data_IF_000131628026
#
_entry.id   IF_000131628026
#
_cell.length_a   1.000
_cell.length_b   1.000
_cell.length_c   1.000
_cell.angle_alpha   90.00
_cell.angle_beta   90.00
_cell.angle_gamma   90.00
#
_symmetry.space_group_name_H-M   'P 1'
#
loop_
_entity.id
_entity.type
_entity.pdbx_description
1 polymer ?
#
# COMPACT_ATOMS: atom_id res chain seq x y z
N UNK A 1 -17.61 -33.30 37.92
CA UNK A 1 -17.68 -34.07 36.65
C UNK A 1 -17.27 -32.79 35.86
N UNK A 2 -16.07 -32.95 35.46
CA UNK A 2 -15.05 -32.29 34.62
C UNK A 2 -15.69 -31.85 33.36
N UNK A 3 -16.21 -31.05 32.96
CA UNK A 3 -15.61 -30.35 31.14
C UNK A 3 -14.22 -30.39 30.74
N UNK A 4 -13.91 -30.77 30.05
CA UNK A 4 -12.86 -30.79 28.86
C UNK A 4 -12.78 -29.61 28.39
N UNK A 5 -11.89 -28.65 28.45
CA UNK A 5 -11.47 -27.50 27.58
C UNK A 5 -11.03 -28.18 26.50
N UNK A 6 -11.31 -28.23 24.97
CA UNK A 6 -10.71 -28.73 23.64
C UNK A 6 -10.08 -27.48 23.00
N UNK A 7 -8.86 -27.08 23.46
CA UNK A 7 -7.74 -26.20 22.28
C UNK A 7 -8.08 -26.48 21.30
N UNK A 8 -8.25 -25.56 20.22
CA UNK A 8 -7.43 -25.91 18.66
C UNK A 8 -6.24 -25.68 18.10
N UNK A 9 -5.52 -27.20 17.76
CA UNK A 9 -4.04 -27.27 17.80
C UNK A 9 -4.16 -26.70 16.40
N UNK A 10 -3.35 -25.34 16.23
CA UNK A 10 -2.82 -24.80 14.86
C UNK A 10 -1.81 -25.30 14.23
N UNK A 11 -1.58 -26.26 13.41
CA UNK A 11 -0.72 -26.97 12.59
C UNK A 11 0.60 -25.56 11.94
N UNK A 12 1.01 -25.50 13.02
CA UNK A 12 2.35 -24.73 12.46
C UNK A 12 2.99 -25.46 11.40
N UNK A 13 3.07 -25.46 10.22
CA UNK A 13 3.94 -26.08 8.89
C UNK A 13 4.66 -25.47 8.94
N UNK A 14 5.97 -25.44 9.89
CA UNK A 14 7.59 -24.70 9.89
C UNK A 14 8.29 -25.44 8.68
N UNK A 15 8.11 -24.50 7.64
CA UNK A 15 8.87 -25.28 5.97
C UNK A 15 10.31 -24.86 7.15
N UNK A 16 11.70 -25.27 7.23
CA UNK A 16 12.99 -24.76 7.12
C UNK A 16 13.32 -24.41 6.09
N UNK A 17 13.09 -23.42 5.56
CA UNK A 17 14.42 -22.83 4.29
C UNK A 17 15.57 -23.24 4.73
N UNK A 18 15.66 -24.29 3.94
CA UNK A 18 17.27 -24.62 3.75
C UNK A 18 17.82 -24.00 3.13
N UNK A 19 19.41 -23.21 3.75
CA UNK A 19 20.27 -22.32 2.58
C UNK A 19 20.42 -22.90 1.13
N UNK A 20 19.54 -21.95 0.59
CA UNK A 20 20.03 -21.94 -1.25
C UNK A 20 21.35 -21.44 -1.43
N UNK A 21 22.32 -22.24 -1.99
CA UNK A 21 23.76 -21.77 -1.79
C UNK A 21 23.36 -20.69 -3.30
N UNK A 22 24.07 -19.78 -2.71
CA UNK A 22 24.06 -18.36 -3.71
C UNK A 22 25.68 -18.61 -4.34
N UNK A 23 25.22 -18.48 -6.04
CA UNK A 23 26.32 -18.22 -6.57
C UNK A 23 26.17 -17.08 -7.11
N UNK A 24 27.60 -16.40 -7.70
CA UNK A 24 28.16 -14.95 -8.32
C UNK A 24 27.27 -14.98 -9.35
N UNK A 25 26.45 -13.86 -9.53
CA UNK A 25 26.32 -13.47 -11.19
C UNK A 25 27.47 -13.37 -12.18
N UNK A 26 27.26 -14.21 -13.10
CA UNK A 26 27.65 -14.46 -14.20
C UNK A 26 26.85 -12.97 -15.69
N UNK A 27 27.31 -12.19 -15.99
CA UNK A 27 26.70 -11.38 -16.47
C UNK A 27 25.90 -12.14 -17.72
N UNK A 28 24.66 -12.64 -17.79
CA UNK A 28 23.85 -13.14 -19.00
C UNK A 28 23.18 -11.55 -19.33
N UNK A 29 22.84 -11.69 -21.07
CA UNK A 29 21.87 -10.41 -21.15
C UNK A 29 20.46 -10.44 -20.67
N UNK A 30 20.44 -9.63 -20.33
CA UNK A 30 18.85 -9.49 -19.44
C UNK A 30 17.78 -10.02 -20.89
N UNK A 31 17.67 -11.02 -20.85
CA UNK A 31 16.29 -11.81 -21.01
C UNK A 31 14.88 -10.43 -20.93
N UNK A 32 14.55 -9.90 -21.80
CA UNK A 32 13.79 -8.55 -22.36
C UNK A 32 12.47 -9.88 -22.43
N UNK A 33 11.96 -9.97 -20.91
CA UNK A 33 10.80 -10.19 -21.06
C UNK A 33 9.73 -9.21 -21.15
N UNK A 34 8.53 -9.22 -22.34
CA UNK A 34 8.69 -8.04 -23.00
C UNK A 34 7.38 -7.69 -22.29
N UNK A 35 8.14 -7.01 -21.26
CA UNK A 35 7.20 -5.65 -20.47
C UNK A 35 6.16 -4.89 -21.42
N UNK A 36 4.89 -4.99 -21.48
CA UNK A 36 4.40 -4.48 -22.81
C UNK A 36 4.65 -3.28 -22.75
N UNK A 37 5.08 -2.61 -24.18
CA UNK A 37 5.48 -1.78 -24.29
C UNK A 37 4.79 -0.77 -23.77
N UNK A 38 5.13 0.73 -23.57
CA UNK A 38 4.24 1.85 -22.73
C UNK A 38 2.62 2.05 -23.46
N UNK A 39 3.48 1.99 -25.34
CA UNK A 39 2.37 2.27 -26.03
C UNK A 39 1.33 1.23 -26.61
N UNK A 40 1.55 -0.14 -26.54
CA UNK A 40 0.46 -1.25 -26.28
C UNK A 40 -0.04 -1.40 -24.61
N UNK A 41 0.27 -0.63 -23.63
CA UNK A 41 -0.36 -0.37 -22.59
C UNK A 41 -1.32 1.12 -22.48
N UNK A 42 -0.91 1.92 -23.25
CA UNK A 42 -1.80 3.14 -23.47
C UNK A 42 -2.73 2.76 -24.40
N UNK A 43 -2.63 2.31 -25.34
CA UNK A 43 -3.77 1.47 -26.24
C UNK A 43 -4.50 0.79 -25.87
N UNK A 44 -4.58 0.14 -24.82
CA UNK A 44 -5.51 -0.66 -24.02
C UNK A 44 -6.27 0.16 -23.30
N UNK A 45 -5.30 0.63 -22.83
CA UNK A 45 -6.11 2.29 -21.36
C UNK A 45 -7.26 3.12 -22.57
N UNK A 46 -6.68 3.07 -23.61
CA UNK A 46 -7.80 3.75 -24.67
C UNK A 46 -9.21 3.18 -24.65
N UNK A 47 -9.06 1.76 -25.50
CA UNK A 47 -10.14 1.02 -25.76
C UNK A 47 -10.65 0.42 -24.32
N UNK A 48 -10.51 0.45 -23.58
CA UNK A 48 -11.12 0.08 -21.91
C UNK A 48 -11.72 0.98 -21.51
N UNK A 49 -11.08 2.60 -21.40
CA UNK A 49 -11.59 3.58 -21.08
C UNK A 49 -12.77 3.93 -21.56
N UNK A 50 -12.65 3.88 -23.08
CA UNK A 50 -13.86 4.06 -23.90
C UNK A 50 -15.29 3.25 -23.96
N UNK A 51 -14.42 2.04 -24.10
CA UNK A 51 -16.03 0.76 -23.47
C UNK A 51 -16.75 1.42 -22.01
N UNK A 52 -15.32 1.51 -20.77
CA UNK A 52 -16.31 1.93 -19.88
C UNK A 52 -17.28 3.34 -19.31
N UNK A 53 -16.79 4.14 -20.26
CA UNK A 53 -17.19 5.31 -20.91
C UNK A 53 -19.13 5.14 -21.26
N UNK A 54 -18.95 4.49 -22.54
CA UNK A 54 -20.13 4.25 -22.82
C UNK A 54 -20.91 3.40 -22.45
N UNK A 55 -20.79 2.51 -21.01
CA UNK A 55 -22.09 1.98 -20.22
C UNK A 55 -22.72 3.00 -19.27
N UNK A 56 -24.13 2.40 -18.87
CA UNK A 56 -25.34 3.43 -18.43
C UNK A 56 -24.53 2.66 -16.68
N UNK A 57 -24.71 3.41 -15.77
CA UNK A 57 -24.48 3.30 -14.28
C UNK A 57 -24.70 1.65 -14.33
N UNK A 58 -26.55 1.40 -14.59
CA UNK A 58 -27.00 0.09 -14.43
C UNK A 58 -26.03 -0.89 -15.21
N UNK A 59 -25.66 -0.68 -16.12
CA UNK A 59 -24.60 -1.72 -17.47
C UNK A 59 -23.29 -1.78 -16.24
N UNK A 60 -22.44 -0.85 -15.78
CA UNK A 60 -21.43 -0.84 -15.02
C UNK A 60 -21.68 -1.65 -13.63
N UNK A 61 -23.04 -1.08 -12.72
CA UNK A 61 -23.26 -1.67 -11.98
C UNK A 61 -23.28 -4.05 -12.21
N UNK A 62 -24.05 -4.07 -12.74
CA UNK A 62 -24.05 -5.54 -13.60
C UNK A 62 -22.70 -6.14 -13.76
N UNK A 63 -22.02 -5.64 -14.37
CA UNK A 63 -20.33 -5.80 -14.76
C UNK A 63 -19.74 -6.37 -13.77
N UNK A 64 -19.76 -5.22 -12.61
CA UNK A 64 -18.95 -5.68 -10.97
C UNK A 64 -19.96 -6.85 -10.42
N UNK A 65 -20.79 -6.33 -10.34
CA UNK A 65 -21.32 -7.63 -10.09
C UNK A 65 -21.38 -9.38 -9.78
N UNK A 66 -20.91 -8.91 -11.89
CA UNK A 66 -20.40 -10.27 -12.26
C UNK A 66 -19.22 -10.52 -12.17
N UNK A 67 -18.31 -9.71 -11.58
CA UNK A 67 -17.02 -9.85 -11.54
C UNK A 67 -16.20 -10.56 -10.38
N UNK A 68 -15.05 -11.43 -10.61
CA UNK A 68 -14.82 -12.48 -9.69
C UNK A 68 -14.03 -11.74 -8.47
N UNK A 69 -14.84 -12.44 -7.43
CA UNK A 69 -13.78 -11.20 -5.86
C UNK A 69 -12.50 -11.25 -6.18
N UNK A 70 -11.80 -9.84 -5.94
CA UNK A 70 -10.63 -10.22 -5.44
C UNK A 70 -9.43 -9.56 -3.83
N UNK A 71 -10.14 -9.20 -2.96
CA UNK A 71 -10.48 -9.35 -2.01
C UNK A 71 -11.71 -7.98 -1.15
N UNK A 72 -11.47 -7.87 -0.11
CA UNK A 72 -12.02 -7.13 0.60
C UNK A 72 -11.19 -6.38 1.80
N UNK A 73 -11.48 -4.97 2.24
CA UNK A 73 -10.63 -4.53 3.28
C UNK A 73 -10.62 -3.38 3.24
N UNK A 74 -10.06 -2.49 4.20
CA UNK A 74 -11.21 -0.63 4.82
C UNK A 74 -10.89 -0.11 3.71
N UNK A 75 -10.34 -0.01 2.39
CA UNK A 75 -10.01 0.47 1.12
C UNK A 75 -11.19 0.15 0.66
N UNK A 76 -12.28 -0.99 0.68
CA UNK A 76 -13.23 -0.93 0.06
C UNK A 76 -13.07 -2.73 -0.17
N UNK A 77 -14.46 -2.87 -1.09
CA UNK A 77 -14.48 -4.44 -2.16
C UNK A 77 -13.59 -4.27 -3.58
N UNK A 78 -12.99 -5.48 -3.72
CA UNK A 78 -12.50 -5.06 -4.69
C UNK A 78 -12.46 -6.76 -5.67
N UNK A 79 -12.92 -6.90 -7.23
CA UNK A 79 -13.24 -7.40 -7.96
C UNK A 79 -12.28 -7.12 -9.42
N UNK A 80 -12.24 -8.45 -9.94
CA UNK A 80 -11.57 -8.39 -11.43
C UNK A 80 -12.63 -8.60 -12.43
N UNK A 81 -12.77 -7.62 -13.33
CA UNK A 81 -14.30 -7.70 -14.12
C UNK A 81 -13.30 -7.96 -15.58
N UNK A 82 -13.71 -8.36 -16.60
CA UNK A 82 -13.76 -8.25 -18.12
C UNK A 82 -14.09 -7.52 -18.72
N UNK A 83 -13.30 -6.70 -19.78
CA UNK A 83 -13.68 -5.66 -20.77
C UNK A 83 -13.69 -5.85 -21.70
N UNK A 84 -14.06 -6.18 -22.95
CA UNK A 84 -13.49 -6.61 -24.09
C UNK A 84 -12.31 -7.43 -24.19
N UNK A 85 -12.47 -8.48 -23.51
CA UNK A 85 -11.15 -9.56 -23.25
C UNK A 85 -10.00 -9.15 -22.49
N UNK A 86 -10.01 -8.01 -21.76
CA UNK A 86 -9.04 -6.95 -21.04
C UNK A 86 -9.47 -7.07 -19.08
N UNK A 87 -8.77 -8.20 -18.17
CA UNK A 87 -8.89 -8.26 -16.85
C UNK A 87 -9.04 -6.34 -16.55
N UNK A 88 -9.61 -5.97 -15.60
CA UNK A 88 -9.95 -4.59 -14.76
C UNK A 88 -10.25 -4.86 -13.40
N UNK A 89 -9.27 -4.45 -12.91
CA UNK A 89 -8.98 -4.48 -11.41
C UNK A 89 -10.05 -3.33 -10.87
N UNK A 90 -11.46 -3.26 -10.70
CA UNK A 90 -12.10 -2.44 -9.97
C UNK A 90 -12.37 -2.35 -8.30
N UNK A 91 -11.59 -1.45 -7.53
CA UNK A 91 -12.30 -0.91 -6.60
C UNK A 91 -13.01 -0.11 -5.76
N UNK A 92 -14.00 -0.77 -4.86
CA UNK A 92 -15.22 0.09 -4.74
C UNK A 92 -14.75 0.97 -3.25
N UNK A 93 -14.89 2.19 -3.37
CA UNK A 93 -14.16 3.16 -1.94
C UNK A 93 -15.66 3.70 -2.14
N UNK A 94 -15.86 3.41 -0.45
CA UNK A 94 -16.91 3.92 0.03
C UNK A 94 -17.03 5.79 0.14
N UNK A 95 -18.25 5.95 -0.57
CA UNK A 95 -18.64 7.47 -0.65
C UNK A 95 -19.64 7.90 0.58
N UNK A 96 -19.07 8.39 1.38
CA UNK A 96 -19.70 8.93 2.33
C UNK A 96 -20.62 10.24 2.19
N UNK A 97 -22.24 10.14 2.84
CA UNK A 97 -22.88 11.52 2.36
C UNK A 97 -22.65 12.54 2.43
N UNK A 98 -21.58 12.86 3.58
CA UNK A 98 -21.02 14.16 3.66
C UNK A 98 -20.21 13.93 2.37
N UNK A 99 -19.76 13.12 2.04
CA UNK A 99 -18.83 13.78 0.51
C UNK A 99 -19.64 13.98 -0.55
N UNK A 100 -20.81 13.49 -0.63
CA UNK A 100 -21.86 13.65 -1.68
C UNK A 100 -22.86 15.15 -1.67
N UNK A 101 -22.45 15.51 -0.64
CA UNK A 101 -22.97 17.05 -0.70
C UNK A 101 -22.64 18.13 -1.85
N UNK A 102 -23.09 18.64 -2.42
CA UNK A 102 -23.16 19.61 -3.53
C UNK A 102 -21.81 20.43 -3.29
N UNK A 103 -21.05 20.95 -1.90
CA UNK A 103 -20.27 21.75 -2.00
C UNK A 103 -19.10 20.63 -1.63
N UNK A 104 -19.05 19.52 -1.75
CA UNK A 104 -18.32 18.24 -0.72
C UNK A 104 -17.60 17.76 -2.12
N UNK A 105 -18.20 17.62 -3.27
CA UNK A 105 -18.21 16.63 -4.42
C UNK A 105 -16.90 17.50 -5.10
N UNK A 106 -15.85 16.06 -4.91
CA UNK A 106 -14.67 15.85 -5.42
C UNK A 106 -13.65 17.18 -4.57
N UNK A 107 -13.60 17.61 -3.09
CA UNK A 107 -13.45 18.31 -2.63
C UNK A 107 -12.35 17.01 -1.60
N UNK A 108 -10.92 17.70 -1.76
CA UNK A 108 -9.91 16.93 -1.18
C UNK A 108 -9.36 17.98 0.56
N UNK A 109 -10.15 18.25 0.81
CA UNK A 109 -10.33 18.57 2.40
C UNK A 109 -10.12 17.47 3.57
N UNK A 110 -10.08 17.70 4.35
CA UNK A 110 -10.48 16.80 5.54
C UNK A 110 -11.62 16.94 6.03
N UNK A 111 -12.64 16.75 5.76
CA UNK A 111 -13.82 16.97 6.06
C UNK A 111 -14.39 16.15 7.12
N UNK A 112 -13.93 15.41 7.67
CA UNK A 112 -14.13 14.91 9.36
C UNK A 112 -13.39 15.63 10.23
N UNK A 113 -12.51 16.29 10.33
CA UNK A 113 -11.27 17.25 10.80
C UNK A 113 -10.32 15.66 11.42
N UNK A 114 -10.21 14.97 10.79
CA UNK A 114 -9.62 13.60 11.26
C UNK A 114 -7.76 13.83 11.61
N UNK A 115 -7.25 13.47 12.74
CA UNK A 115 -6.33 13.80 13.24
C UNK A 115 -5.27 13.30 12.03
N UNK A 116 -4.13 14.33 12.28
CA UNK A 116 -2.96 13.83 11.26
C UNK A 116 -2.21 12.18 11.26
N UNK A 117 -2.41 12.03 12.92
CA UNK A 117 -1.49 10.82 12.97
C UNK A 117 -2.48 9.42 12.39
N UNK A 118 -3.47 9.98 11.68
CA UNK A 118 -4.47 8.65 11.17
C UNK A 118 -4.10 8.52 9.93
N UNK A 119 -2.95 9.42 9.08
CA UNK A 119 -1.93 9.00 7.94
C UNK A 119 -0.90 7.73 8.15
N UNK A 120 -0.48 7.47 8.90
CA UNK A 120 0.32 6.48 9.89
C UNK A 120 -0.43 5.42 9.46
N UNK A 121 -0.22 4.35 8.35
CA UNK A 121 -1.30 2.88 7.98
C UNK A 121 -0.10 2.01 8.92
N UNK A 122 0.02 2.06 10.56
CA UNK A 122 0.75 0.84 10.59
C UNK A 122 -0.27 0.35 12.22
N UNK A 123 0.25 -0.54 12.29
CA UNK A 123 -0.66 -1.49 13.54
C UNK A 123 -1.96 -2.50 12.77
N UNK A 124 -2.85 -2.75 14.02
CA UNK A 124 -3.31 -4.09 13.56
C UNK A 124 -5.22 -3.62 12.97
N UNK A 125 -5.29 -2.34 12.85
CA UNK A 125 -6.43 -2.11 12.94
C UNK A 125 -5.91 -0.49 11.69
N UNK A 126 -6.30 -0.84 10.34
CA UNK A 126 -6.29 0.08 9.46
C UNK A 126 -6.59 1.78 9.75
N UNK A 127 -6.03 2.53 8.97
CA UNK A 127 -6.60 4.03 8.99
C UNK A 127 -7.95 4.33 8.65
N UNK A 128 -8.99 5.02 9.02
CA UNK A 128 -10.44 5.19 8.31
C UNK A 128 -9.80 5.77 7.25
N UNK A 129 -9.23 6.15 6.48
CA UNK A 129 -9.15 7.00 5.55
C UNK A 129 -9.19 8.40 5.32
N UNK A 130 -8.54 9.26 4.51
CA UNK A 130 -9.62 10.62 4.64
C UNK A 130 -10.50 11.36 3.92
N UNK A 131 -10.96 10.38 2.74
CA UNK A 131 -11.85 10.47 1.72
C UNK A 131 -11.40 10.09 0.86
N UNK A 132 -12.70 9.30 -0.14
CA UNK A 132 -12.94 8.68 -1.46
C UNK A 132 -12.42 9.54 -2.38
N UNK A 133 -12.78 10.99 -2.41
CA UNK A 133 -12.29 11.75 -3.47
C UNK A 133 -10.71 12.22 -3.25
N UNK A 134 -9.73 11.93 -2.03
CA UNK A 134 -8.36 11.98 -2.34
C UNK A 134 -7.86 10.99 -3.21
N UNK A 135 -8.57 9.67 -2.75
CA UNK A 135 -8.04 8.17 -3.23
C UNK A 135 -8.59 8.80 -4.88
N UNK A 136 -9.46 9.43 -5.38
CA UNK A 136 -9.57 9.29 -7.07
C UNK A 136 -8.91 10.50 -7.47
N UNK A 137 -8.63 11.29 -6.97
CA UNK A 137 -7.19 12.32 -6.93
C UNK A 137 -6.07 12.36 -7.57
N UNK A 138 -5.57 11.17 -6.36
CA UNK A 138 -4.25 10.35 -6.34
C UNK A 138 -4.53 9.52 -7.66
N UNK A 139 -4.92 8.16 -8.08
CA UNK A 139 -5.50 8.12 -9.03
C UNK A 139 -5.86 8.73 -10.32
N UNK A 140 -6.06 10.05 -10.57
CA UNK A 140 -6.31 10.67 -11.72
C UNK A 140 -4.12 11.44 -11.78
N UNK A 141 -3.90 12.08 -10.67
CA UNK A 141 -2.87 12.37 -10.80
C UNK A 141 -1.78 11.42 -11.45
N UNK A 142 -1.47 10.33 -10.59
CA UNK A 142 -0.62 9.12 -11.33
C UNK A 142 -1.04 8.83 -12.58
N UNK A 143 -1.96 8.58 -12.96
CA UNK A 143 -2.21 8.21 -14.53
C UNK A 143 -2.16 9.32 -15.36
N UNK A 144 -2.28 10.40 -14.86
CA UNK A 144 -1.79 11.92 -15.54
C UNK A 144 -0.42 11.61 -16.12
N UNK A 145 0.55 11.23 -15.02
CA UNK A 145 1.70 11.10 -15.16
C UNK A 145 2.37 9.94 -16.16
N UNK A 146 1.61 8.54 -15.92
CA UNK A 146 2.16 7.27 -17.09
C UNK A 146 1.69 8.01 -18.66
N UNK A 147 0.62 8.45 -18.57
CA UNK A 147 0.29 9.12 -20.11
C UNK A 147 1.16 10.18 -20.41
N UNK A 148 1.54 11.01 -19.89
CA UNK A 148 2.71 12.04 -20.18
C UNK A 148 4.22 11.33 -20.44
N UNK A 149 3.99 10.19 -19.80
CA UNK A 149 5.18 9.53 -19.64
C UNK A 149 6.58 10.35 -18.72
N UNK A 150 6.19 10.54 -18.12
CA UNK A 150 7.08 10.85 -17.01
C UNK A 150 7.43 10.01 -15.59
N UNK A 151 6.79 9.18 -15.07
CA UNK A 151 6.68 7.43 -14.70
C UNK A 151 5.56 6.55 -14.95
N UNK A 152 6.36 5.49 -15.05
CA UNK A 152 5.48 3.99 -15.07
C UNK A 152 4.97 3.60 -14.14
N UNK A 153 5.50 3.57 -13.26
CA UNK A 153 5.25 3.03 -11.95
C UNK A 153 4.13 3.24 -11.22
N UNK A 154 2.81 3.28 -11.74
CA UNK A 154 1.61 3.44 -11.29
C UNK A 154 0.64 2.58 -12.41
N UNK A 155 -0.57 2.57 -11.80
CA UNK A 155 -1.64 1.49 -12.40
C UNK A 155 -2.51 2.36 -13.24
N UNK A 156 -2.65 2.73 -14.23
CA UNK A 156 -3.41 3.58 -15.37
C UNK A 156 -4.87 3.11 -14.47
N UNK A 157 -6.03 4.22 -14.29
CA UNK A 157 -7.07 4.28 -13.99
C UNK A 157 -7.74 4.72 -15.45
N UNK A 158 -8.66 3.42 -15.85
CA UNK A 158 -9.34 3.56 -17.04
C UNK A 158 -10.79 3.92 -16.76
N UNK A 159 -11.69 4.25 -16.14
CA UNK A 159 -12.54 5.00 -15.76
C UNK A 159 -12.91 5.07 -14.24
N UNK A 160 -13.63 5.84 -14.17
CA UNK A 160 -14.49 6.24 -12.50
C UNK A 160 -15.81 5.92 -12.64
N UNK A 161 -17.11 6.10 -11.80
CA UNK A 161 -18.61 6.37 -11.37
C UNK A 161 -18.83 5.77 -9.59
N UNK A 162 -19.40 6.87 -9.61
CA UNK A 162 -20.24 6.78 -8.02
C UNK A 162 -21.40 6.02 -8.56
N UNK A 163 -21.44 4.91 -8.11
CA UNK A 163 -23.26 4.36 -7.76
C UNK A 163 -23.65 3.96 -6.51
N UNK A 164 -24.57 3.67 -6.26
CA UNK A 164 -25.47 3.76 -5.38
C UNK A 164 -24.77 2.61 -4.85
N UNK A 165 -24.88 2.05 -3.60
CA UNK A 165 -24.42 0.93 -3.00
C UNK A 165 -25.25 0.17 -1.55
N UNK A 166 -25.85 -0.83 -1.90
CA UNK A 166 -26.81 -1.34 -0.84
C UNK A 166 -26.32 -1.50 0.35
N UNK A 167 -25.11 -0.48 0.96
CA UNK A 167 -24.75 -0.57 2.41
C UNK A 167 -23.60 -2.45 2.90
N UNK A 168 -22.85 -2.27 2.53
CA UNK A 168 -22.04 -3.39 2.43
C UNK A 168 -22.01 -3.10 3.89
N UNK A 169 -21.59 -4.53 4.52
CA UNK A 169 -21.23 -4.37 6.08
C UNK A 169 -19.75 -3.61 6.56
N UNK A 170 -19.22 -3.15 7.29
CA UNK A 170 -17.74 -2.56 7.73
C UNK A 170 -16.73 -3.81 7.39
N UNK A 171 -15.80 -3.22 7.20
CA UNK A 171 -14.66 -4.52 7.42
C UNK A 171 -14.18 -4.97 8.61
N UNK A 172 -14.11 -5.77 8.61
CA UNK A 172 -13.52 -6.83 10.30
C UNK A 172 -12.97 -5.56 10.97
N UNK A 173 -12.04 -5.02 10.80
CA UNK A 173 -11.25 -4.12 11.49
C UNK A 173 -11.87 -3.06 11.88
N UNK A 174 -13.17 -2.84 11.48
CA UNK A 174 -13.67 -1.50 11.74
C UNK A 174 -15.54 -1.73 12.54
N UNK A 175 -15.75 -3.05 12.09
CA UNK A 175 -17.29 -3.62 12.86
C UNK A 175 -16.86 -3.56 14.33
N UNK A 176 -16.10 -3.23 15.06
CA UNK A 176 -16.40 -2.91 16.09
C UNK A 176 -15.69 -1.64 16.45
N UNK A 177 -16.85 -0.60 16.22
CA UNK A 177 -16.53 1.19 16.21
C UNK A 177 -15.81 1.48 17.73
N UNK A 178 -16.56 0.92 18.64
CA UNK A 178 -15.58 1.44 19.67
C UNK A 178 -14.21 0.75 19.80
N UNK A 179 -13.63 -0.05 19.60
CA UNK A 179 -12.79 -0.90 19.61
C UNK A 179 -12.04 0.09 18.38
N UNK A 180 -12.53 0.19 17.30
CA UNK A 180 -11.58 1.27 16.31
C UNK A 180 -11.60 2.56 16.26
N UNK A 181 -12.48 2.89 17.28
CA UNK A 181 -12.22 4.34 18.04
C UNK A 181 -11.26 4.49 19.24
N UNK A 182 -10.72 3.83 19.65
CA UNK A 182 -10.04 3.80 20.81
C UNK A 182 -8.91 3.19 20.71
N UNK A 183 -8.58 2.39 19.44
CA UNK A 183 -7.40 1.90 19.08
C UNK A 183 -6.60 3.09 18.38
N UNK A 184 -7.62 3.82 17.98
CA UNK A 184 -6.77 5.56 17.29
C UNK A 184 -6.51 6.37 18.31
N UNK A 185 -6.63 6.05 19.91
CA UNK A 185 -6.27 7.28 21.04
C UNK A 185 -7.84 8.04 20.66
N UNK A 186 -8.96 7.20 20.17
CA UNK A 186 -10.25 7.95 20.58
C UNK A 186 -10.43 9.10 19.93
N UNK A 187 -11.93 9.79 20.31
CA UNK A 187 -12.25 11.22 19.39
C UNK A 187 -13.75 11.18 18.50
N UNK A 188 -14.00 12.10 18.58
CA UNK A 188 -15.40 12.04 17.97
C UNK A 188 -15.33 12.44 16.45
N UNK A 189 -13.88 12.92 15.78
CA UNK A 189 -13.67 12.81 14.41
C UNK A 189 -13.48 11.29 13.86
N UNK A 190 -12.84 10.83 14.24
CA UNK A 190 -12.56 9.54 13.79
C UNK A 190 -13.99 8.35 14.23
N UNK A 191 -14.84 8.52 15.27
CA UNK A 191 -16.11 7.85 15.12
C UNK A 191 -16.91 8.59 14.25
N UNK A 192 -16.76 9.99 13.69
CA UNK A 192 -18.09 9.92 13.00
C UNK A 192 -17.50 9.69 11.47
N UNK A 193 -16.39 9.62 11.13
CA UNK A 193 -15.46 8.83 10.05
C UNK A 193 -15.84 7.76 9.88
N UNK A 194 -15.90 6.39 11.23
CA UNK A 194 -16.33 5.59 11.48
C UNK A 194 -17.58 5.17 11.10
N UNK A 195 -18.28 6.00 11.49
CA UNK A 195 -19.82 5.83 11.21
C UNK A 195 -20.60 6.37 10.06
N UNK A 196 -19.90 7.73 9.26
CA UNK A 196 -20.39 8.26 7.99
C UNK A 196 -20.03 6.66 7.07
N UNK A 197 -18.65 6.25 6.97
CA UNK A 197 -18.69 4.73 6.23
C UNK A 197 -19.28 3.62 6.57
N UNK A 198 -19.62 3.66 7.84
CA UNK A 198 -21.03 2.06 7.72
C UNK A 198 -22.33 2.33 7.48
N UNK A 199 -22.59 3.72 7.18
CA UNK A 199 -23.86 4.47 6.81
C UNK A 199 -23.56 5.00 5.36
N UNK A 200 -22.95 5.07 4.64
CA UNK A 200 -22.90 5.35 3.37
C UNK A 200 -23.89 4.60 2.53
N UNK A 201 -23.79 4.99 1.65
CA UNK A 201 -24.90 5.03 0.81
C UNK A 201 -24.70 4.49 -0.49
N UNK A 202 -23.47 5.18 -1.26
CA UNK A 202 -22.60 4.92 -2.35
C UNK A 202 -21.48 4.34 -2.52
N UNK A 203 -21.01 4.16 -3.86
CA UNK A 203 -19.00 3.87 -3.57
C UNK A 203 -18.81 4.72 -4.73
N UNK A 204 -17.88 5.26 -4.94
CA UNK A 204 -16.85 5.65 -6.00
C UNK A 204 -16.23 3.72 -6.64
N UNK A 205 -16.95 3.62 -8.11
CA UNK A 205 -16.04 2.28 -8.79
C UNK A 205 -14.52 3.33 -9.27
N UNK A 206 -13.32 2.80 -8.54
CA UNK A 206 -12.23 2.92 -9.51
C UNK A 206 -11.95 1.72 -10.40
N UNK A 207 -11.73 1.78 -11.77
CA UNK A 207 -11.33 0.87 -12.53
C UNK A 207 -10.00 1.09 -13.28
N UNK A 208 -9.28 0.02 -12.56
CA UNK A 208 -7.61 0.72 -12.84
C UNK A 208 -7.05 -0.62 -14.07
N UNK A 209 -6.01 -0.40 -13.98
CA UNK A 209 -5.44 -1.51 -14.62
C UNK A 209 -4.88 -2.96 -13.85
N UNK A 210 -5.14 -4.29 -14.11
CA UNK A 210 -4.75 -5.09 -13.39
C UNK A 210 -3.11 -5.22 -13.53
N UNK A 211 -2.85 -5.27 -12.28
CA UNK A 211 -1.47 -5.93 -12.42
C UNK A 211 -1.42 -7.43 -11.18
N UNK A 212 -0.97 -8.52 -12.05
CA UNK A 212 -0.87 -9.52 -11.46
C UNK A 212 -0.80 -10.16 -9.88
N UNK A 213 0.13 -9.17 -9.42
CA UNK A 213 0.84 -9.36 -8.08
C UNK A 213 1.15 -8.51 -7.31
N UNK A 214 1.25 -8.70 -5.83
CA UNK A 214 1.60 -7.99 -5.20
C UNK A 214 3.02 -8.07 -5.02
N UNK A 215 3.85 -7.21 -4.52
CA UNK A 215 4.91 -7.59 -4.04
C UNK A 215 5.33 -8.50 -3.01
N UNK A 216 4.43 -8.31 -2.36
CA UNK A 216 4.94 -9.63 -1.23
C UNK A 216 5.23 -10.84 -1.36
N UNK A 217 4.66 -11.23 -2.31
CA UNK A 217 4.30 -13.00 -2.62
C UNK A 217 5.26 -12.86 -3.80
N UNK A 218 5.31 -11.87 -4.57
CA UNK A 218 6.37 -11.92 -6.16
C UNK A 218 7.59 -12.25 -5.26
N UNK A 219 8.15 -11.44 -4.80
CA UNK A 219 9.56 -11.03 -3.94
C UNK A 219 9.37 -12.44 -2.91
N UNK A 220 8.49 -12.96 -2.17
CA UNK A 220 8.67 -14.37 -1.57
C UNK A 220 8.68 -15.44 -2.36
N UNK A 221 8.76 -15.49 -3.73
CA UNK A 221 8.66 -16.51 -4.47
C UNK A 221 10.19 -16.33 -5.41
N UNK A 222 10.61 -15.21 -5.40
CA UNK A 222 12.01 -15.08 -5.84
C UNK A 222 12.90 -15.44 -4.46
N UNK A 223 13.03 -15.29 -3.77
CA UNK A 223 13.35 -15.31 -2.73
C UNK A 223 13.63 -16.83 -2.06
N UNK A 224 12.69 -17.38 -2.30
CA UNK A 224 12.51 -19.07 -1.86
C UNK A 224 13.25 -19.81 -3.00
N UNK A 225 13.37 -18.98 -4.48
CA UNK A 225 14.02 -19.85 -5.58
C UNK A 225 15.56 -19.58 -5.38
N UNK A 226 16.01 -18.38 -4.46
CA UNK A 226 17.43 -18.38 -4.42
C UNK A 226 18.10 -18.22 -5.44
N UNK A 227 20.06 -18.35 -4.88
CA UNK A 227 20.86 -17.67 -5.92
C UNK A 227 20.04 -16.41 -6.62
N UNK A 228 20.60 -16.54 -7.77
CA UNK A 228 20.73 -14.91 -8.81
C UNK A 228 19.67 -14.26 -8.80
N UNK A 229 18.16 -15.33 -8.84
CA UNK A 229 16.73 -14.41 -9.13
C UNK A 229 16.26 -13.59 -7.98
N UNK A 230 17.28 -14.59 -6.74
CA UNK A 230 16.76 -13.66 -5.50
C UNK A 230 17.34 -12.31 -5.43
N UNK A 231 19.17 -12.30 -5.46
CA UNK A 231 19.46 -11.08 -5.44
C UNK A 231 19.06 -10.53 -6.75
N UNK A 232 19.22 -10.33 -7.99
CA UNK A 232 18.07 -9.26 -9.19
C UNK A 232 17.25 -9.21 -8.23
N UNK A 233 16.11 -10.07 -8.19
CA UNK A 233 14.92 -9.56 -7.69
C UNK A 233 15.13 -8.31 -6.16
N UNK A 234 16.01 -8.85 -5.54
CA UNK A 234 16.19 -7.46 -4.15
C UNK A 234 16.78 -6.49 -5.23
N UNK A 235 17.80 -6.29 -5.45
CA UNK A 235 18.20 -5.41 -6.61
C UNK A 235 17.34 -4.19 -6.96
N UNK A 236 16.94 -5.00 -8.08
CA UNK A 236 15.26 -4.39 -8.65
C UNK A 236 14.30 -3.53 -7.48
N UNK A 237 14.11 -4.29 -6.57
CA UNK A 237 12.74 -4.28 -5.76
C UNK A 237 13.36 -2.49 -4.60
N UNK A 238 14.63 -2.60 -4.60
CA UNK A 238 15.56 -1.44 -3.65
C UNK A 238 15.54 -0.18 -4.44
N UNK A 239 15.87 -0.66 -6.11
CA UNK A 239 16.15 0.81 -7.45
C UNK A 239 14.77 1.55 -7.02
N UNK A 240 13.48 0.65 -7.76
CA UNK A 240 11.66 0.42 -7.97
C UNK A 240 11.62 1.55 -6.78
N UNK A 241 11.77 1.08 -5.55
CA UNK A 241 11.07 1.58 -4.60
C UNK A 241 11.82 2.82 -4.59
N UNK A 242 13.11 3.08 -4.30
CA UNK A 242 13.52 4.56 -4.33
C UNK A 242 13.09 5.33 -5.62
N UNK A 243 13.06 5.13 -6.73
CA UNK A 243 13.02 5.66 -8.01
C UNK A 243 11.44 6.57 -7.98
N UNK A 244 10.40 5.11 -7.81
CA UNK A 244 9.02 5.61 -7.30
C UNK A 244 9.08 6.50 -6.21
N UNK A 245 9.05 6.17 -5.24
CA UNK A 245 8.83 7.39 -3.83
C UNK A 245 9.74 8.64 -4.34
N UNK A 246 10.68 8.51 -5.00
CA UNK A 246 11.57 10.02 -5.34
C UNK A 246 10.51 10.89 -6.16
N UNK A 247 10.32 10.20 -6.93
CA UNK A 247 9.35 10.53 -7.83
C UNK A 247 7.96 11.37 -7.57
N UNK A 248 6.84 10.57 -6.58
CA UNK A 248 6.07 11.12 -5.67
C UNK A 248 6.20 11.81 -4.89
N UNK A 249 7.24 12.06 -4.17
CA UNK A 249 7.73 12.89 -3.07
C UNK A 249 8.09 14.40 -3.83
N UNK A 250 9.13 14.49 -5.24
CA UNK A 250 9.36 15.51 -5.82
C UNK A 250 7.86 16.55 -6.40
N UNK A 251 6.82 15.71 -6.31
CA UNK A 251 5.87 16.13 -6.86
C UNK A 251 4.84 16.52 -5.86
N UNK A 252 5.13 16.67 -4.49
CA UNK A 252 4.58 16.49 -3.21
C UNK A 252 3.08 15.42 -2.95
N UNK A 253 3.48 14.51 -2.91
CA UNK A 253 2.70 12.89 -3.59
C UNK A 253 3.70 12.03 -1.90
N UNK A 254 2.95 12.23 -1.06
CA UNK A 254 3.21 11.00 0.34
C UNK A 254 1.95 10.22 -0.13
N UNK A 255 2.71 8.98 0.01
CA UNK A 255 1.86 7.71 0.11
C UNK A 255 1.25 6.87 1.20
N UNK A 256 2.12 7.10 2.14
CA UNK A 256 2.35 6.79 3.99
C UNK A 256 1.87 5.11 4.20
N UNK A 257 1.18 4.21 2.88
CA UNK A 257 1.23 3.22 3.39
C UNK A 257 1.49 2.28 2.14
N UNK A 258 2.61 2.63 1.35
CA UNK A 258 3.72 1.95 0.75
C UNK A 258 4.21 0.62 0.71
N UNK A 259 3.34 -0.51 1.36
CA UNK A 259 3.69 -1.91 2.06
C UNK A 259 3.37 -2.21 0.87
N UNK A 260 4.46 -4.02 1.00
CA UNK A 260 4.40 -4.71 0.34
C UNK A 260 3.30 -5.45 -0.85
N UNK A 261 2.17 -5.13 -0.19
CA UNK A 261 0.87 -5.86 -0.45
C UNK A 261 -0.02 -4.13 -1.11
N UNK A 262 0.56 -3.20 -0.95
CA UNK A 262 -0.08 -2.15 -1.67
C UNK A 262 0.85 -1.72 -3.05
N UNK A 263 1.86 -1.93 -3.41
CA UNK A 263 2.65 -1.81 -4.17
C UNK A 263 2.29 -3.55 -5.10
N UNK A 264 2.47 -3.34 -6.57
CA UNK A 264 2.04 -4.01 -7.34
C UNK A 264 3.43 -4.26 -8.29
N UNK A 265 3.57 -5.80 -9.07
CA UNK A 265 4.46 -5.34 -9.65
C UNK A 265 4.41 -6.89 -11.10
N UNK A 266 4.79 -6.90 -12.70
CA UNK A 266 4.58 -7.95 -13.07
C UNK A 266 5.95 -8.40 -13.80
N UNK A 267 6.48 -8.30 -12.44
CA UNK A 267 7.99 -8.80 -12.12
C UNK A 267 9.33 -8.19 -13.13
N UNK A 268 9.05 -6.94 -13.56
CA UNK A 268 10.04 -6.08 -14.22
C UNK A 268 9.87 -4.80 -13.81
N UNK A 269 8.80 -4.44 -13.04
CA UNK A 269 8.52 -2.94 -12.46
C UNK A 269 7.65 -3.19 -11.43
N UNK A 270 7.53 -2.18 -10.84
CA UNK A 270 6.96 -1.64 -9.21
C UNK A 270 6.22 -0.36 -9.59
N UNK A 271 4.45 -1.15 -9.17
CA UNK A 271 3.42 -0.01 -9.44
C UNK A 271 2.81 0.31 -7.75
N UNK A 272 3.05 1.36 -7.51
CA UNK A 272 2.43 2.06 -6.28
C UNK A 272 0.68 2.05 -6.10
N UNK A 273 0.26 1.62 -5.56
CA UNK A 273 -1.36 1.44 -5.52
C UNK A 273 -2.09 1.80 -3.89
N UNK A 274 -3.12 1.81 -3.98
CA UNK A 274 -4.01 2.23 -2.96
C UNK A 274 -3.36 3.33 -2.45
N UNK A 275 -4.23 4.75 -2.61
CA UNK A 275 -4.08 6.10 -1.71
C UNK A 275 -4.65 6.33 -0.64
N UNK A 276 -5.24 5.47 -0.13
CA UNK A 276 -6.42 6.04 1.09
C UNK A 276 -6.11 6.47 2.24
N UNK A 277 -4.58 6.47 2.18
CA UNK A 277 -4.11 7.16 3.19
C UNK A 277 -2.80 8.50 2.75
N UNK A 278 -2.48 8.56 1.61
CA UNK A 278 -2.31 9.37 0.61
C UNK A 278 -2.57 11.20 1.09
N UNK A 279 -1.47 12.02 1.25
CA UNK A 279 -1.79 13.74 1.55
C UNK A 279 -0.84 13.94 -0.18
N UNK A 280 -1.43 14.97 -0.44
CA UNK A 280 -0.58 15.45 -1.85
C UNK A 280 -0.77 17.45 -1.54
N UNK A 281 0.07 18.33 -2.11
CA UNK A 281 0.18 19.63 -1.87
C UNK A 281 -0.54 20.53 -2.54
N UNK A 282 -1.28 19.53 -3.53
CA UNK A 282 -2.50 19.42 -4.45
C UNK A 282 -3.75 19.53 -3.84
N UNK A 283 -3.84 19.06 -2.81
CA UNK A 283 -5.04 19.06 -1.87
C UNK A 283 -5.32 20.16 -1.51
N UNK A 284 -6.70 20.38 -1.20
CA UNK A 284 -7.35 21.57 -0.35
C UNK A 284 -6.72 21.35 1.12
N UNK A 285 -5.56 21.62 1.54
CA UNK A 285 -4.91 21.08 2.56
C UNK A 285 -5.17 22.30 3.70
N UNK A 286 -5.37 22.33 4.99
CA UNK A 286 -5.67 23.25 6.19
C UNK A 286 -4.18 23.34 6.32
N UNK A 287 -3.36 24.59 7.32
CA UNK A 287 -2.37 24.99 7.36
C UNK A 287 -1.20 23.68 7.99
N UNK A 288 -2.34 23.22 9.20
CA UNK A 288 -1.76 22.28 9.57
C UNK A 288 -1.29 20.84 8.84
N UNK A 289 -1.86 20.60 8.33
CA UNK A 289 -1.82 19.53 7.38
C UNK A 289 -0.75 19.71 6.10
N UNK A 290 -0.47 21.29 5.56
CA UNK A 290 0.75 21.73 4.92
C UNK A 290 1.79 21.42 5.61
N UNK A 291 1.72 21.87 7.11
CA UNK A 291 2.67 21.96 8.48
C UNK A 291 3.41 20.11 8.26
N UNK A 292 2.15 19.57 8.30
CA UNK A 292 2.44 17.82 8.14
C UNK A 292 3.21 17.23 7.05
N UNK A 293 2.53 17.54 6.06
CA UNK A 293 3.07 17.48 5.01
C UNK A 293 4.98 18.00 4.95
N UNK A 294 5.19 18.79 5.18
CA UNK A 294 6.36 19.60 4.66
C UNK A 294 7.39 18.67 5.92
N UNK A 295 6.54 18.07 7.40
CA UNK A 295 7.79 17.60 8.25
C UNK A 295 7.35 16.03 8.05
N UNK A 296 6.92 15.48 6.81
CA UNK A 296 7.31 14.12 6.66
C UNK A 296 7.16 14.03 5.15
N UNK A 297 7.87 14.99 4.56
CA UNK A 297 8.95 14.72 3.05
C UNK A 297 9.73 14.03 2.68
N UNK A 298 10.11 12.79 4.10
CA UNK A 298 11.24 11.67 3.66
C UNK A 298 10.23 10.78 4.31
N UNK A 299 9.31 10.35 4.55
CA UNK A 299 8.25 9.47 5.65
C UNK A 299 8.38 8.46 4.50
N UNK A 300 7.83 8.32 3.59
CA UNK A 300 7.76 7.18 2.61
C UNK A 300 9.24 6.44 1.83
N UNK A 301 10.02 7.18 2.11
CA UNK A 301 11.68 6.26 1.74
C UNK A 301 12.03 5.90 3.16
N UNK A 302 11.59 6.09 4.32
CA UNK A 302 11.78 5.74 5.36
C UNK A 302 10.92 4.25 5.92
N UNK A 303 9.93 4.58 5.18
CA UNK A 303 8.75 3.68 5.74
C UNK A 303 8.94 2.82 4.64
N UNK A 304 9.53 2.57 3.30
CA UNK A 304 9.78 1.21 2.30
C UNK A 304 11.08 0.82 3.12
N UNK A 305 12.18 1.69 3.50
CA UNK A 305 12.98 1.07 3.47
C UNK A 305 13.30 0.27 4.91
N UNK A 306 12.24 0.84 5.47
CA UNK A 306 11.62 -0.25 6.96
C UNK A 306 11.50 -1.63 6.80
N UNK A 307 10.57 -1.27 6.09
CA UNK A 307 9.28 -2.32 5.23
C UNK A 307 10.44 -3.81 4.48
N UNK A 308 11.32 -3.07 3.98
CA UNK A 308 11.97 -3.87 3.10
C UNK A 308 12.81 -4.51 3.89
N UNK A 309 13.78 -4.25 4.84
CA UNK A 309 14.64 -4.32 5.53
C UNK A 309 13.48 -5.16 6.66
N UNK A 310 12.88 -5.32 7.55
CA UNK A 310 12.05 -6.27 8.47
C UNK A 310 11.94 -7.35 7.38
N UNK A 311 11.10 -7.21 6.06
CA UNK A 311 10.50 -8.39 5.61
C UNK A 311 11.79 -8.91 5.09
N UNK A 312 12.91 -8.77 4.50
CA UNK A 312 13.82 -9.64 4.10
C UNK A 312 14.27 -10.17 5.24
N UNK A 313 14.44 -9.39 7.07
CA UNK A 313 15.05 -10.30 7.87
C UNK A 313 13.85 -11.73 8.15
N UNK A 314 12.46 -11.64 8.09
CA UNK A 314 11.75 -12.38 8.15
C UNK A 314 12.22 -13.80 7.03
N UNK A 315 12.32 -13.14 5.56
CA UNK A 315 12.14 -14.11 4.79
C UNK A 315 13.49 -14.33 4.32
N UNK A 316 14.45 -14.57 4.83
CA UNK A 316 15.71 -14.80 4.64
C UNK A 316 16.51 -15.40 6.12
N UNK A 317 16.09 -15.47 6.97
CA UNK A 317 16.13 -16.10 8.19
C UNK A 317 15.06 -16.65 9.21
N UNK A 318 14.05 -16.31 8.60
CA UNK A 318 12.41 -16.56 9.72
C UNK A 318 12.30 -16.25 10.96
N UNK A 319 13.05 -14.82 10.64
CA UNK A 319 13.48 -14.25 12.61
C UNK A 319 11.32 -13.86 13.13
N UNK A 320 11.67 -14.56 14.20
CA UNK A 320 10.19 -14.09 14.93
C UNK A 320 10.01 -12.53 15.40
N UNK A 321 9.47 -11.95 15.57
CA UNK A 321 9.53 -10.29 15.83
C UNK A 321 10.19 -9.65 16.67
N UNK A 322 10.87 -10.33 17.91
CA UNK A 322 11.93 -10.06 19.10
C UNK A 322 13.20 -10.23 18.61
N UNK A 323 13.22 -11.36 17.62
CA UNK A 323 14.53 -11.51 16.71
C UNK A 323 14.92 -10.40 16.10
N UNK A 324 13.79 -10.41 14.61
CA UNK A 324 13.72 -9.50 14.07
C UNK A 324 14.63 -7.85 14.35
N UNK A 325 13.95 -7.57 15.63
CA UNK A 325 14.20 -6.21 15.94
C UNK A 325 15.48 -6.26 16.66
N UNK A 326 15.74 -7.42 17.30
CA UNK A 326 17.17 -7.43 17.60
C UNK A 326 18.58 -7.51 16.77
N UNK A 327 18.20 -8.16 15.41
CA UNK A 327 19.04 -8.19 14.46
C UNK A 327 18.82 -6.83 13.51
N UNK A 328 17.80 -6.08 13.43
CA UNK A 328 18.15 -4.91 13.09
C UNK A 328 18.54 -4.03 13.59
N UNK A 329 18.58 -3.76 14.75
CA UNK A 329 19.86 -3.23 15.98
C UNK A 329 21.24 -3.20 15.33
N UNK A 330 21.41 -4.85 15.63
CA UNK A 330 22.81 -4.96 15.46
C UNK A 330 23.04 -4.76 13.96
N UNK A 331 22.20 -4.88 12.93
CA UNK A 331 22.96 -4.41 11.59
C UNK A 331 23.36 -2.84 11.86
N UNK A 332 22.36 -1.85 12.12
CA UNK A 332 22.32 -0.45 12.61
C UNK A 332 23.80 -0.27 13.12
N UNK A 333 24.10 -1.21 14.29
CA UNK A 333 25.47 -0.65 14.50
C UNK A 333 26.66 -1.44 13.92
N UNK A 334 26.57 -1.86 12.59
CA UNK A 334 27.53 -2.06 11.73
C UNK A 334 27.81 -4.14 11.57
N UNK A 335 27.19 -4.43 12.46
CA UNK A 335 27.20 -6.10 12.47
C UNK A 335 27.02 -6.62 10.57
N UNK A 336 27.65 -7.00 10.32
CA UNK A 336 27.59 -7.74 8.65
C UNK A 336 26.48 -8.76 8.79
N UNK A 337 25.47 -8.62 7.86
CA UNK A 337 24.19 -9.63 8.09
C UNK A 337 24.90 -11.14 7.30
N UNK A 338 25.00 -12.10 8.11
CA UNK A 338 25.96 -13.39 7.41
C UNK A 338 24.78 -14.67 6.73
N UNK A 339 25.26 -15.27 6.05
CA UNK A 339 24.46 -16.14 5.14
C UNK A 339 23.29 -15.64 3.86
N UNK A 340 23.95 -14.09 3.23
CA UNK A 340 23.09 -13.99 2.19
C UNK A 340 24.52 -13.20 1.11
N UNK A 341 23.69 -12.89 0.32
CA UNK A 341 24.92 -12.10 -0.77
C UNK A 341 25.09 -11.05 -0.57
N UNK A 342 26.37 -10.56 -0.69
CA UNK A 342 27.17 -9.06 -0.31
C UNK A 342 26.58 -8.18 -1.02
N UNK A 343 25.53 -8.28 -1.63
CA UNK A 343 24.77 -6.77 -2.19
C UNK A 343 23.34 -6.95 -1.39
N UNK A 344 22.98 -8.14 -0.77
CA UNK A 344 21.55 -8.32 -0.14
C UNK A 344 22.31 -7.54 1.30
N UNK A 345 23.46 -8.04 2.01
CA UNK A 345 24.28 -7.69 2.94
C UNK A 345 24.12 -6.03 3.41
N UNK A 346 25.07 -5.16 2.36
CA UNK A 346 25.19 -3.94 1.82
C UNK A 346 23.81 -3.00 1.95
N UNK A 347 22.79 -3.69 1.52
CA UNK A 347 21.11 -3.44 1.42
C UNK A 347 20.80 -3.35 3.38
N UNK A 348 20.86 -4.02 3.80
CA UNK A 348 19.98 -4.60 4.84
C UNK A 348 21.34 -3.56 5.82
N UNK A 349 22.43 -3.52 5.88
CA UNK A 349 22.78 -2.32 6.84
C UNK A 349 22.86 -1.51 6.11
N UNK A 350 22.70 -0.71 4.85
CA UNK A 350 22.75 0.81 4.85
C UNK A 350 21.22 1.11 5.47
N UNK A 351 19.82 0.58 5.58
CA UNK A 351 18.78 0.65 5.87
C UNK A 351 18.49 0.70 6.86
N UNK A 352 18.98 -0.53 7.72
CA UNK A 352 19.04 -0.69 9.20
C UNK A 352 19.27 0.39 10.17
N UNK A 353 19.55 1.80 9.60
CA UNK A 353 19.59 2.49 11.12
C UNK A 353 18.54 3.05 10.94
N UNK A 354 17.37 3.28 10.12
CA UNK A 354 16.46 4.20 9.32
C UNK A 354 15.20 2.79 9.91
N UNK A 355 15.39 1.90 9.92
CA UNK A 355 14.73 0.45 10.14
C UNK A 355 14.19 0.63 11.47
N UNK A 356 15.66 0.93 12.47
CA UNK A 356 15.52 0.37 13.78
C UNK A 356 14.95 1.72 14.64
N UNK A 357 15.05 3.12 14.00
CA UNK A 357 14.09 4.60 14.59
C UNK A 357 12.82 4.57 14.42
N UNK A 358 12.46 3.91 13.05
CA UNK A 358 11.28 4.03 12.81
C UNK A 358 10.38 2.99 13.31
N UNK A 359 11.04 1.53 13.61
CA UNK A 359 10.71 0.61 14.69
C UNK A 359 10.16 0.90 16.12
N UNK A 360 11.26 2.00 16.62
CA UNK A 360 10.92 2.75 17.88
C UNK A 360 10.08 3.65 17.92
N UNK A 361 10.09 4.34 16.54
CA UNK A 361 8.63 5.43 16.88
C UNK A 361 7.61 4.97 16.65
N UNK A 362 7.47 3.64 15.99
CA UNK A 362 5.94 2.92 15.76
C UNK A 362 5.65 2.22 16.91
N UNK A 363 6.37 1.74 17.84
CA UNK A 363 6.02 0.75 18.92
C UNK A 363 5.51 2.36 19.86
N UNK A 364 6.36 3.02 19.81
CA UNK A 364 5.96 4.33 21.10
C UNK A 364 4.16 4.97 20.50
N UNK A 365 3.97 5.21 19.19
CA UNK A 365 3.05 5.34 18.54
C UNK A 365 1.84 4.34 18.78
N UNK A 366 2.36 3.15 18.96
CA UNK A 366 1.35 2.55 18.79
C UNK A 366 0.98 2.13 20.50
N UNK A 367 1.92 2.01 21.15
CA UNK A 367 2.18 1.70 22.75
C UNK A 367 1.82 2.57 23.53
N UNK A 368 2.29 3.80 23.29
CA UNK A 368 2.00 4.93 24.51
C UNK A 368 1.30 6.26 23.86
N UNK A 369 1.63 6.73 22.98
CA UNK A 369 0.69 7.87 22.65
C UNK A 369 0.40 7.95 21.01
N UNK A 370 -1.16 8.29 20.28
CA UNK A 370 -1.41 8.12 18.92
C UNK A 370 -0.40 10.10 18.64
N UNK A 371 -0.13 10.72 19.58
CA UNK A 371 0.65 12.36 19.01
C UNK A 371 2.22 11.66 19.41
N UNK A 372 2.65 10.67 19.32
CA UNK A 372 4.44 10.75 19.33
C UNK A 372 4.86 11.32 17.69
N UNK A 373 5.46 12.43 18.43
CA UNK A 373 6.23 13.11 17.00
C UNK A 373 7.17 12.30 16.84
N UNK A 374 7.01 12.32 14.74
CA UNK A 374 7.80 11.74 14.21
C UNK A 374 9.74 12.03 14.65
N UNK A 375 10.50 11.18 14.40
CA UNK A 375 11.36 11.36 14.56
C UNK A 375 12.16 12.49 13.90
N UNK A 376 12.80 13.81 14.67
CA UNK A 376 13.84 14.46 13.46
C UNK A 376 15.10 13.82 13.48
N UNK A 377 15.62 12.90 13.80
CA UNK A 377 16.98 12.24 13.69
C UNK A 377 16.50 11.89 11.85
N UNK A 378 15.33 11.27 11.84
CA UNK A 378 14.87 10.71 10.22
C UNK A 378 15.18 11.62 9.20
N UNK A 379 14.84 13.45 9.43
CA UNK A 379 15.15 14.02 8.68
C UNK A 379 16.08 14.70 8.39
N UNK A 380 17.48 13.79 8.94
CA UNK A 380 18.99 14.24 8.43
C UNK A 380 19.57 13.21 7.69
N UNK A 381 18.55 11.74 7.53
CA UNK A 381 19.84 10.75 7.10
C UNK A 381 18.83 10.68 5.70
#
# INVERSE_FOLDING_TARGET
MSVGRGEPSGTDSRGSLTHGQWTTPRERPRARTAGRSRDARLARHGVVSTALALHSDHRLGELVDAGTPAGSGIGGQTVVVDVDGTPVFVKQVRLTDLERQAENVRSTANLFDLPLFCHYGVGTIGGPGFGAWRELAVHAMTTGWVIAGDHDGFPLMHHWRVLPDAGQPLPEELADIDRAVAYWGGGAAIRRRIEALRDSSASILLFLEYIPQNLHDWLGGQVRAGGVAATEACAMVDQELRAGISFMNDRGLLHFDAHFQNILTDGARLYFADYGLAISSRFELTPDEAGFLDDHHGYDHHYAATHLVNWLAVALYGHAPEERRAAVRSWAQGVTPEGVPAAVAALLTRDAPVAAAMGSFYRRFQRESRTTPYPDELSRI
#
